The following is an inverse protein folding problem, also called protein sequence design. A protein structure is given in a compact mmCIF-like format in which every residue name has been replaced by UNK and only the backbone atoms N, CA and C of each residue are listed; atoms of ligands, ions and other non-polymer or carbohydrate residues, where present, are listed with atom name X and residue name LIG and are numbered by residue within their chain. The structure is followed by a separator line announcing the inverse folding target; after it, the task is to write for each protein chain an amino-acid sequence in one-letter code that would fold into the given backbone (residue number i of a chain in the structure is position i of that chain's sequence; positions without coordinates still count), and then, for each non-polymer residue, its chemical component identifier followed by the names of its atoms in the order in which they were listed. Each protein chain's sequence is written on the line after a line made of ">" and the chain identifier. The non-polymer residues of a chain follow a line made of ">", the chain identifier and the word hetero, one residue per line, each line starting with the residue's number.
data_IF_929042951353
#
_entry.id   IF_929042951353
#
_cell.length_a   1.000
_cell.length_b   1.000
_cell.length_c   1.000
_cell.angle_alpha   90.00
_cell.angle_beta   90.00
_cell.angle_gamma   90.00
#
_symmetry.space_group_name_H-M   'P 1'
#
loop_
_entity.id
_entity.type
_entity.pdbx_description
1 polymer ?
#
# COMPACT_ATOMS: atom_id res chain seq x y z
N UNK A 1 -2.15 11.29 27.36
CA UNK A 1 -1.91 11.72 26.20
C UNK A 1 -0.50 11.84 25.44
N UNK A 2 0.04 11.35 24.32
CA UNK A 2 0.76 11.36 23.50
C UNK A 2 1.65 12.96 23.05
N UNK A 3 1.10 13.52 22.91
CA UNK A 3 0.90 14.96 22.09
C UNK A 3 1.54 15.96 23.30
N UNK A 4 2.29 16.50 23.50
CA UNK A 4 1.93 17.83 24.92
C UNK A 4 0.94 18.26 24.76
N UNK A 5 1.06 19.09 26.07
CA UNK A 5 0.29 20.06 26.09
C UNK A 5 0.18 21.49 25.39
N UNK A 6 -0.68 22.23 24.72
CA UNK A 6 -0.03 23.54 24.14
C UNK A 6 0.59 23.35 22.79
N UNK A 7 0.38 22.60 21.89
CA UNK A 7 1.30 22.15 20.68
C UNK A 7 0.31 22.53 19.86
N UNK A 8 0.11 23.23 19.04
CA UNK A 8 -0.82 23.96 17.94
C UNK A 8 -1.06 22.84 16.89
N UNK A 9 -1.89 22.46 16.32
CA UNK A 9 -2.31 21.29 14.83
C UNK A 9 -3.13 21.75 13.75
N UNK A 10 -3.05 22.96 14.23
CA UNK A 10 -4.15 24.01 13.02
C UNK A 10 -3.97 25.27 12.99
N UNK A 11 -3.66 25.73 12.29
CA UNK A 11 -4.01 27.13 11.57
C UNK A 11 -5.19 27.67 11.05
N UNK A 12 -5.97 28.29 11.55
CA UNK A 12 -7.18 29.26 11.29
C UNK A 12 -6.95 29.57 9.69
N UNK A 13 -7.66 29.47 8.72
CA UNK A 13 -7.34 30.23 7.39
C UNK A 13 -7.90 32.05 7.44
N UNK A 14 -8.26 32.22 7.98
CA UNK A 14 -9.06 33.73 8.25
C UNK A 14 -8.52 34.18 9.02
N UNK A 15 -7.90 33.74 10.23
CA UNK A 15 -7.55 34.67 11.41
C UNK A 15 -5.93 34.80 11.18
N UNK A 16 -5.30 33.29 11.09
CA UNK A 16 -4.00 32.85 11.23
C UNK A 16 -3.73 32.13 12.66
N UNK A 17 -4.87 32.30 13.39
CA UNK A 17 -5.05 31.85 14.97
C UNK A 17 -4.55 30.79 14.56
N UNK A 18 -3.14 29.59 15.71
CA UNK A 18 -2.98 28.33 16.23
C UNK A 18 -3.73 27.90 16.87
N UNK A 19 -4.30 27.04 16.64
CA UNK A 19 -5.62 26.37 17.63
C UNK A 19 -4.88 24.61 18.01
N UNK A 20 -5.33 23.92 18.80
CA UNK A 20 -4.83 22.58 19.12
C UNK A 20 -6.39 21.85 18.56
N UNK A 21 -6.91 21.51 18.42
CA UNK A 21 -8.13 20.34 17.68
C UNK A 21 -8.12 19.09 17.44
N UNK A 22 -6.27 18.66 17.70
CA UNK A 22 -6.40 16.98 17.40
C UNK A 22 -5.31 17.17 18.43
N UNK A 23 -5.75 15.25 18.90
CA UNK A 23 -5.21 14.94 20.21
C UNK A 23 -4.44 13.75 19.94
N UNK A 24 -3.62 12.96 20.20
CA UNK A 24 -3.20 11.81 20.23
C UNK A 24 -3.16 11.10 21.66
N UNK A 25 -4.29 9.92 21.73
CA UNK A 25 -4.32 9.06 22.60
C UNK A 25 -3.58 8.45 22.72
N UNK A 26 -2.91 7.31 24.17
CA UNK A 26 -2.65 6.13 24.25
C UNK A 26 -2.79 5.78 25.36
N UNK A 27 -2.72 4.49 25.59
CA UNK A 27 -2.79 3.98 27.09
C UNK A 27 -1.36 3.64 27.75
N UNK A 28 -1.98 4.27 28.95
CA UNK A 28 -0.19 4.21 29.72
C UNK A 28 0.97 3.22 30.02
N UNK A 29 0.16 2.05 29.78
CA UNK A 29 1.11 1.09 29.26
C UNK A 29 1.70 1.20 28.11
N UNK A 30 1.44 2.45 26.98
CA UNK A 30 2.44 2.03 25.94
C UNK A 30 2.86 3.53 25.85
N UNK A 31 2.83 4.19 26.94
CA UNK A 31 3.47 5.48 26.78
C UNK A 31 4.88 5.85 26.89
N UNK A 32 5.45 4.30 27.67
CA UNK A 32 7.13 4.23 27.55
C UNK A 32 7.34 4.06 26.49
N UNK A 33 7.23 3.49 25.28
CA UNK A 33 7.28 3.13 24.55
C UNK A 33 7.34 4.17 23.35
N UNK A 34 6.75 5.55 23.42
CA UNK A 34 6.70 6.85 22.89
C UNK A 34 8.08 7.61 22.90
N UNK A 35 8.51 7.52 22.12
CA UNK A 35 9.96 8.16 21.49
C UNK A 35 9.98 9.81 21.16
N UNK A 36 8.66 10.06 20.53
CA UNK A 36 8.29 11.22 19.76
C UNK A 36 7.11 11.33 19.87
N UNK A 37 6.28 12.39 19.78
CA UNK A 37 4.76 12.84 19.24
C UNK A 37 5.18 14.31 19.44
N UNK A 38 4.64 14.84 18.40
CA UNK A 38 4.83 16.72 18.22
C UNK A 38 4.08 16.69 16.36
N UNK A 39 3.47 18.15 16.53
CA UNK A 39 2.81 18.74 14.69
C UNK A 39 4.03 19.06 13.98
N UNK A 40 4.05 18.67 12.79
CA UNK A 40 4.73 18.82 12.01
C UNK A 40 4.33 19.96 11.18
N UNK A 41 4.26 21.49 11.18
CA UNK A 41 3.56 22.34 10.44
C UNK A 41 4.42 22.05 9.33
N UNK A 42 5.71 22.28 8.93
CA UNK A 42 6.23 21.80 7.96
C UNK A 42 6.07 20.86 6.72
N UNK A 43 5.32 20.02 7.44
CA UNK A 43 4.57 18.86 6.59
C UNK A 43 3.33 18.81 6.34
N UNK A 44 2.51 20.32 6.60
CA UNK A 44 1.74 20.24 6.32
C UNK A 44 1.02 20.02 4.87
N UNK A 45 0.30 19.41 4.57
CA UNK A 45 -0.38 19.01 3.01
C UNK A 45 -0.79 20.80 2.27
N UNK A 46 -1.05 20.54 0.80
CA UNK A 46 -1.52 21.78 0.29
C UNK A 46 -3.17 21.46 0.65
N UNK A 47 -3.46 22.88 0.58
CA UNK A 47 -5.59 22.91 1.06
C UNK A 47 -5.89 22.68 2.31
N UNK A 48 -4.82 22.43 3.25
CA UNK A 48 -5.46 21.72 4.60
C UNK A 48 -4.87 23.23 5.60
N UNK A 49 -5.73 23.28 6.43
CA UNK A 49 -5.49 24.32 7.51
C UNK A 49 -4.88 23.41 9.13
N UNK A 50 -5.04 22.15 9.08
CA UNK A 50 -4.22 21.51 9.95
C UNK A 50 -2.74 21.24 9.60
N UNK A 51 -1.89 20.80 10.67
CA UNK A 51 -0.61 20.35 10.76
C UNK A 51 -0.66 19.03 11.26
N UNK A 52 0.00 18.12 10.54
CA UNK A 52 0.19 16.48 10.87
C UNK A 52 0.69 16.28 11.95
N UNK A 53 0.13 15.25 13.04
CA UNK A 53 0.78 15.03 14.16
C UNK A 53 1.80 13.68 13.71
N UNK A 54 3.43 13.89 14.46
CA UNK A 54 4.38 12.54 14.31
C UNK A 54 4.13 11.88 15.30
N UNK A 55 3.65 10.66 15.70
CA UNK A 55 4.20 9.56 16.85
C UNK A 55 5.04 9.10 16.16
N UNK A 56 6.63 8.96 16.76
CA UNK A 56 7.42 7.64 16.87
C UNK A 56 7.57 6.79 18.14
N UNK A 57 7.15 5.69 18.19
CA UNK A 57 6.70 4.29 19.16
C UNK A 57 7.83 3.26 18.93
N UNK A 58 8.43 3.39 19.87
CA UNK A 58 9.90 2.02 19.50
C UNK A 58 9.00 0.61 20.34
N UNK A 59 8.69 -0.03 19.54
CA UNK A 59 8.15 -1.04 19.80
C UNK A 59 8.76 -2.15 18.99
N UNK A 60 8.83 -3.39 19.70
CA UNK A 60 9.71 -4.73 19.05
C UNK A 60 8.23 -5.40 18.24
N UNK A 61 7.77 -4.94 17.11
CA UNK A 61 6.80 -6.25 16.19
C UNK A 61 7.37 -6.59 15.18
N UNK A 62 7.02 -8.00 15.85
CA UNK A 62 7.71 -9.34 15.24
C UNK A 62 7.03 -8.94 13.98
N UNK A 63 7.96 -9.24 12.78
CA UNK A 63 7.61 -9.09 11.16
C UNK A 63 6.90 -10.13 11.15
N UNK A 64 5.60 -10.38 10.71
CA UNK A 64 4.79 -11.11 9.64
C UNK A 64 5.48 -11.51 8.46
N UNK A 65 5.65 -12.22 8.75
CA UNK A 65 6.14 -13.14 7.14
C UNK A 65 4.83 -13.10 6.16
N UNK A 66 4.91 -11.97 5.40
CA UNK A 66 4.01 -12.13 4.37
C UNK A 66 4.32 -13.03 3.23
N UNK A 67 3.64 -13.80 3.23
CA UNK A 67 2.78 -14.93 1.98
C UNK A 67 3.39 -14.20 0.76
N UNK A 68 4.47 -14.53 -0.14
CA UNK A 68 4.81 -14.07 -1.28
C UNK A 68 3.88 -13.88 -2.55
N UNK A 69 3.88 -12.82 -3.08
CA UNK A 69 2.28 -12.68 -4.01
C UNK A 69 2.79 -12.69 -5.02
N UNK A 70 1.87 -13.03 -5.88
CA UNK A 70 2.37 -12.63 -7.72
C UNK A 70 2.06 -11.36 -8.23
N UNK A 71 2.52 -10.85 -8.73
CA UNK A 71 2.54 -9.52 -9.41
C UNK A 71 2.55 -9.49 -10.96
N UNK A 72 0.62 -9.50 -10.93
CA UNK A 72 -0.36 -9.50 -12.25
C UNK A 72 0.01 -8.26 -13.14
N UNK A 73 0.61 -7.11 -12.65
CA UNK A 73 0.85 -5.58 -12.90
C UNK A 73 2.26 -5.96 -14.03
N UNK A 74 2.75 -7.42 -13.82
CA UNK A 74 4.35 -7.26 -14.40
C UNK A 74 4.25 -8.48 -15.61
N UNK A 75 2.83 -8.70 -16.02
CA UNK A 75 3.06 -9.56 -17.07
C UNK A 75 2.26 -9.52 -18.19
N UNK A 76 3.73 -10.08 -18.92
CA UNK A 76 3.72 -10.27 -20.57
C UNK A 76 2.36 -10.89 -21.42
N UNK A 77 1.18 -10.56 -20.72
CA UNK A 77 -0.51 -10.98 -21.59
C UNK A 77 -0.18 -11.27 -22.34
N UNK A 78 0.58 -11.23 -23.76
CA UNK A 78 0.97 -12.13 -24.91
C UNK A 78 1.18 -13.39 -24.74
N UNK A 79 2.59 -13.51 -24.07
CA UNK A 79 2.54 -15.04 -24.46
C UNK A 79 2.29 -15.46 -22.98
N UNK A 80 1.67 -14.85 -22.01
CA UNK A 80 0.51 -15.61 -21.06
C UNK A 80 -0.61 -15.87 -21.51
N UNK A 81 -1.20 -15.46 -22.08
CA UNK A 81 -2.46 -16.04 -23.25
C UNK A 81 -2.12 -16.91 -24.60
N UNK A 82 -0.75 -17.21 -24.81
CA UNK A 82 -0.26 -18.14 -25.68
C UNK A 82 -0.02 -19.37 -25.04
N UNK A 83 0.80 -19.52 -23.75
CA UNK A 83 0.21 -20.44 -22.92
C UNK A 83 -0.39 -20.97 -22.38
N UNK A 84 -1.72 -20.06 -22.00
CA UNK A 84 -3.17 -20.76 -21.15
C UNK A 84 -3.30 -21.27 -22.48
N UNK A 85 -3.62 -21.18 -23.42
CA UNK A 85 -4.28 -21.56 -24.89
C UNK A 85 -3.72 -23.19 -24.93
N UNK A 86 -2.55 -22.91 -24.76
CA UNK A 86 -1.73 -24.20 -25.39
C UNK A 86 -2.27 -24.69 -23.84
N UNK A 87 -2.29 -24.91 -22.95
CA UNK A 87 -2.37 -25.63 -21.72
C UNK A 87 -3.88 -25.83 -21.86
N UNK A 88 -4.54 -25.05 -22.42
CA UNK A 88 -6.38 -25.43 -22.24
C UNK A 88 -6.86 -26.66 -23.44
N UNK A 89 -6.18 -25.94 -24.32
CA UNK A 89 -5.97 -27.42 -25.69
C UNK A 89 -5.02 -28.78 -25.39
N UNK A 90 -3.95 -29.00 -23.91
CA UNK A 90 -3.41 -29.75 -23.90
C UNK A 90 -4.08 -30.62 -22.90
N UNK A 91 -4.96 -30.30 -22.16
CA UNK A 91 -5.95 -30.67 -21.19
C UNK A 91 -7.52 -31.16 -21.60
N UNK A 92 -7.23 -31.24 -23.08
CA UNK A 92 -8.68 -31.70 -23.86
C UNK A 92 -9.79 -30.71 -24.48
N UNK A 93 -9.14 -29.22 -24.27
CA UNK A 93 -9.92 -27.91 -25.03
C UNK A 93 -11.25 -28.09 -24.07
N UNK A 94 -12.39 -27.27 -24.91
CA UNK A 94 -13.26 -26.70 -24.56
C UNK A 94 -14.39 -28.01 -24.63
N UNK A 95 -14.72 -29.29 -23.49
CA UNK A 95 -15.49 -29.77 -23.84
C UNK A 95 -16.91 -29.77 -24.34
N UNK A 96 -17.60 -30.70 -24.89
CA UNK A 96 -18.90 -30.54 -25.41
C UNK A 96 -19.78 -30.30 -24.06
N UNK A 97 -21.00 -30.64 -24.38
CA UNK A 97 -22.43 -30.16 -23.44
C UNK A 97 -22.01 -31.23 -21.93
N UNK A 98 -21.84 -30.55 -21.18
CA UNK A 98 -21.89 -31.37 -19.12
C UNK A 98 -22.95 -32.10 -18.81
N UNK A 99 -23.20 -32.41 -18.54
CA UNK A 99 -24.32 -33.58 -18.52
C UNK A 99 -24.54 -34.08 -16.92
N UNK A 100 -23.26 -33.95 -16.41
CA UNK A 100 -23.17 -34.73 -14.31
C UNK A 100 -22.21 -33.55 -14.29
N UNK A 101 -22.13 -34.00 -12.92
CA UNK A 101 -21.77 -33.32 -11.41
C UNK A 101 -20.35 -33.73 -11.67
N UNK A 102 -20.28 -34.67 -11.97
CA UNK A 102 -18.55 -35.28 -12.12
C UNK A 102 -17.87 -35.00 -13.48
N UNK A 103 -19.01 -34.90 -14.72
CA UNK A 103 -18.01 -34.17 -15.72
C UNK A 103 -17.36 -32.36 -15.14
N UNK A 104 -18.31 -31.90 -15.11
CA UNK A 104 -17.92 -30.65 -14.25
C UNK A 104 -16.86 -30.54 -13.26
N UNK A 105 -17.02 -31.08 -12.53
CA UNK A 105 -16.08 -30.62 -11.49
C UNK A 105 -14.37 -31.44 -11.94
N UNK A 106 -14.45 -32.60 -12.87
CA UNK A 106 -13.39 -32.26 -13.90
C UNK A 106 -13.05 -31.19 -14.68
N UNK A 107 -14.08 -30.99 -15.57
CA UNK A 107 -13.83 -29.82 -16.33
C UNK A 107 -12.92 -28.44 -15.35
N UNK A 108 -13.73 -28.62 -14.11
CA UNK A 108 -13.22 -27.20 -13.17
C UNK A 108 -11.46 -27.70 -12.55
N UNK A 109 -11.36 -28.54 -12.86
CA UNK A 109 -9.99 -29.10 -11.95
C UNK A 109 -9.19 -29.06 -13.30
N UNK A 110 -9.33 -29.07 -14.65
CA UNK A 110 -8.79 -29.27 -15.63
C UNK A 110 -7.76 -27.35 -15.75
N UNK A 111 -9.04 -26.95 -16.11
CA UNK A 111 -9.14 -25.89 -16.17
C UNK A 111 -8.24 -24.58 -15.27
N UNK A 112 -8.94 -25.07 -13.98
CA UNK A 112 -7.71 -24.43 -13.24
C UNK A 112 -6.37 -25.06 -12.77
N UNK A 113 -6.28 -26.26 -13.22
CA UNK A 113 -4.99 -26.62 -13.38
C UNK A 113 -4.35 -25.80 -14.62
N UNK A 114 -4.62 -25.92 -15.73
CA UNK A 114 -4.26 -24.75 -16.88
C UNK A 114 -3.75 -23.57 -16.25
N UNK A 115 -5.05 -22.88 -15.45
CA UNK A 115 -4.68 -21.19 -14.91
C UNK A 115 -3.43 -21.58 -14.24
N UNK A 116 -3.30 -22.38 -13.22
CA UNK A 116 -2.27 -22.28 -11.79
C UNK A 116 -0.61 -22.50 -13.11
N UNK A 117 -0.55 -23.71 -14.01
CA UNK A 117 0.52 -23.71 -14.50
C UNK A 117 0.79 -22.56 -15.12
N UNK A 118 -0.17 -21.94 -15.85
CA UNK A 118 0.39 -20.66 -16.46
C UNK A 118 0.96 -19.28 -15.54
N UNK A 119 -0.20 -19.57 -14.53
CA UNK A 119 0.63 -18.49 -13.28
C UNK A 119 1.91 -19.03 -13.18
N UNK A 120 1.88 -19.94 -12.85
CA UNK A 120 3.64 -20.18 -12.30
C UNK A 120 4.58 -19.41 -13.31
N UNK A 121 4.47 -20.01 -14.46
CA UNK A 121 5.43 -20.27 -15.66
C UNK A 121 5.29 -18.40 -15.84
N UNK A 122 4.43 -17.70 -15.74
CA UNK A 122 4.32 -16.05 -16.66
C UNK A 122 4.12 -14.77 -15.15
N UNK A 123 3.59 -15.47 -14.49
CA UNK A 123 3.61 -14.59 -13.36
C UNK A 123 4.47 -14.09 -12.51
N UNK A 124 5.18 -13.18 -12.36
CA UNK A 124 6.95 -12.67 -11.20
C UNK A 124 6.35 -13.03 -10.15
N UNK A 125 7.15 -13.29 -9.16
CA UNK A 125 6.66 -13.01 -8.08
C UNK A 125 6.90 -11.54 -7.46
N UNK A 126 6.03 -10.56 -6.69
CA UNK A 126 6.51 -9.16 -6.08
C UNK A 126 8.05 -9.19 -5.30
N UNK A 127 8.53 -9.04 -6.28
CA UNK A 127 10.33 -8.10 -4.92
C UNK A 127 9.72 -7.23 -3.98
N UNK A 128 9.63 -7.52 -2.93
CA UNK A 128 9.61 -6.78 -1.87
C UNK A 128 10.56 -6.18 -1.47
N UNK A 129 10.14 -4.77 -1.76
CA UNK A 129 10.95 -2.89 -1.56
C UNK A 129 10.79 -3.00 -0.23
N UNK A 130 11.97 -2.16 0.65
CA UNK A 130 11.83 -0.93 1.46
C UNK A 130 11.29 -0.08 1.04
N UNK A 131 11.60 0.52 -0.57
CA UNK A 131 10.93 1.15 -1.08
C UNK A 131 9.97 1.66 -1.63
N UNK A 132 8.73 -0.05 -1.57
CA UNK A 132 7.99 -0.16 -2.06
C UNK A 132 6.97 0.89 -1.57
N UNK A 133 6.48 2.00 -2.19
CA UNK A 133 5.12 2.93 -1.62
C UNK A 133 4.25 2.42 -2.41
N UNK A 134 2.97 1.80 -1.40
CA UNK A 134 1.55 0.89 -2.11
C UNK A 134 1.52 1.54 -3.07
N UNK A 135 1.37 2.99 -3.08
CA UNK A 135 0.61 4.43 -4.15
C UNK A 135 1.73 5.24 -4.53
N UNK A 136 2.66 5.52 -5.45
CA UNK A 136 3.21 6.28 -6.81
C UNK A 136 3.85 5.93 -7.75
N UNK A 137 3.10 6.29 -9.00
CA UNK A 137 3.94 6.14 -9.88
C UNK A 137 5.18 6.43 -9.84
N UNK A 138 6.47 5.92 -10.34
CA UNK A 138 7.51 6.38 -10.33
C UNK A 138 7.91 8.08 -11.04
N UNK A 139 7.13 8.36 -11.77
CA UNK A 139 7.22 9.75 -12.43
C UNK A 139 6.52 10.94 -11.71
N UNK A 140 6.27 10.84 -10.54
CA UNK A 140 5.60 11.63 -9.65
C UNK A 140 7.04 12.16 -8.64
N UNK A 141 7.86 10.85 -8.10
CA UNK A 141 8.76 11.23 -7.20
C UNK A 141 9.61 12.40 -7.10
N UNK A 142 10.08 12.71 -8.18
CA UNK A 142 10.73 14.42 -7.99
C UNK A 142 9.90 15.57 -7.81
N UNK A 143 8.75 15.17 -8.32
CA UNK A 143 7.48 16.24 -7.77
C UNK A 143 7.57 16.15 -6.20
N UNK A 144 7.35 15.18 -5.60
CA UNK A 144 7.35 14.75 -4.49
C UNK A 144 8.36 15.40 -3.29
N UNK A 145 9.36 15.36 -3.74
CA UNK A 145 10.58 15.28 -3.35
C UNK A 145 10.77 17.21 -3.76
N UNK A 146 10.65 17.84 -4.44
CA UNK A 146 10.29 19.39 -5.10
C UNK A 146 9.60 20.11 -3.85
N UNK A 147 8.41 19.67 -3.83
CA UNK A 147 6.99 20.07 -3.43
C UNK A 147 7.42 20.06 -1.95
N UNK A 148 7.93 19.05 -0.58
CA UNK A 148 8.78 18.97 0.61
C UNK A 148 9.74 20.04 0.69
N UNK A 149 10.61 20.41 -0.14
CA UNK A 149 11.28 21.54 -0.01
C UNK A 149 11.43 22.64 -0.13
N UNK A 150 10.11 23.26 -0.76
CA UNK A 150 9.56 24.27 -1.14
C UNK A 150 8.55 24.64 0.07
N UNK A 151 7.90 23.42 0.97
CA UNK A 151 7.21 23.58 2.17
C UNK A 151 7.99 24.05 3.05
N UNK A 152 9.20 23.01 3.35
CA UNK A 152 9.82 23.98 4.37
C UNK A 152 11.06 24.89 4.27
N UNK A 153 10.62 25.49 2.58
CA UNK A 153 11.55 26.72 2.96
C UNK A 153 10.82 28.05 3.16
N UNK A 154 8.77 27.62 2.99
CA UNK A 154 8.29 28.59 3.20
C UNK A 154 7.97 28.75 4.72
N UNK A 155 8.04 27.66 5.65
CA UNK A 155 8.22 27.87 6.88
C UNK A 155 8.77 28.44 7.79
N UNK A 156 10.04 28.54 7.32
CA UNK A 156 11.26 29.74 8.01
C UNK A 156 11.43 30.84 7.78
N UNK A 157 10.16 31.73 6.96
CA UNK A 157 10.04 32.72 7.29
C UNK A 157 8.49 33.48 7.65
#
# INVERSE_FOLDING_TARGET
>A
MALPAQIPTLIAHSTKNLTRVDNVFISETAMDDVVYCNAQPEERPVKTDHFPVRTIIECQVPRAQREPRRNFRSVEWKDFVATLRAELARTGGAPGRVRTVEELTQLYARVMQAIETTIEEHVPMVKESRFQKLWWAPELLPLAKQKRTMQRRAYRW
#
